data_IF_667706178875
#
_entry.id   IF_667706178875
#
_cell.length_a   1.000
_cell.length_b   1.000
_cell.length_c   1.000
_cell.angle_alpha   90.00
_cell.angle_beta   90.00
_cell.angle_gamma   90.00
#
_symmetry.space_group_name_H-M   'P 1'
#
loop_
_entity.id
_entity.type
_entity.pdbx_description
1 polymer ?
#
# COMPACT_ATOMS: atom_id res chain seq x y z
N UNK A 1 2.82 -27.82 1.71
CA UNK A 1 2.70 -26.82 0.90
C UNK A 1 3.65 -25.36 1.93
N UNK A 2 4.52 -24.58 0.71
CA UNK A 2 4.77 -23.61 1.77
C UNK A 2 3.25 -22.14 1.87
N UNK A 3 3.08 -22.06 3.23
CA UNK A 3 2.10 -20.92 2.63
C UNK A 3 2.87 -19.89 2.09
N UNK A 4 2.68 -19.47 1.27
CA UNK A 4 3.19 -18.31 0.61
C UNK A 4 3.05 -17.01 1.70
N UNK A 5 3.94 -16.88 2.40
CA UNK A 5 3.44 -15.64 3.50
C UNK A 5 2.78 -14.27 2.69
N UNK A 6 2.04 -13.85 3.24
CA UNK A 6 1.48 -13.01 2.52
C UNK A 6 2.90 -11.47 2.83
N UNK A 7 3.08 -10.61 2.12
CA UNK A 7 3.97 -9.53 1.99
C UNK A 7 3.33 -8.84 3.05
N UNK A 8 4.13 -8.53 3.97
CA UNK A 8 3.71 -7.23 4.95
C UNK A 8 4.29 -6.00 5.07
N UNK A 9 3.29 -5.22 5.45
CA UNK A 9 3.64 -4.13 5.52
C UNK A 9 4.57 -3.15 5.82
N UNK A 10 5.69 -2.45 6.00
CA UNK A 10 6.64 -2.24 5.93
C UNK A 10 6.78 -1.18 7.09
N UNK A 11 5.26 -0.33 7.36
CA UNK A 11 5.22 0.59 8.09
C UNK A 11 4.46 0.22 9.61
N UNK A 12 3.62 -0.87 9.35
CA UNK A 12 2.87 -1.08 10.66
C UNK A 12 2.92 -2.80 10.68
N UNK A 13 3.61 -3.42 9.97
CA UNK A 13 4.16 -5.19 9.90
C UNK A 13 2.70 -5.82 10.02
N UNK A 14 1.89 -5.60 9.49
CA UNK A 14 0.55 -5.94 8.86
C UNK A 14 0.43 -6.65 7.85
N UNK A 15 -0.20 -7.82 7.78
CA UNK A 15 -0.49 -7.70 5.67
C UNK A 15 -0.93 -6.68 4.92
N UNK A 16 -0.32 -6.76 3.94
CA UNK A 16 -0.82 -5.81 3.26
C UNK A 16 -2.06 -5.78 2.46
N UNK A 17 -2.13 -7.01 2.58
CA UNK A 17 -3.89 -7.22 1.98
C UNK A 17 -3.75 -7.34 0.51
N UNK A 18 -5.17 -8.09 0.23
CA UNK A 18 -5.26 -8.25 -1.28
C UNK A 18 -6.25 -6.60 -2.05
N UNK A 19 -6.19 -6.84 -3.26
CA UNK A 19 -7.39 -6.04 -3.83
C UNK A 19 -8.98 -6.29 -4.09
N UNK A 20 -9.91 -6.04 -4.55
CA UNK A 20 -10.94 -6.74 -4.87
C UNK A 20 -11.02 -7.69 -5.66
N UNK A 21 -9.73 -7.70 -6.80
CA UNK A 21 -10.07 -8.75 -7.53
C UNK A 21 -8.63 -9.70 -7.05
N UNK A 22 -8.76 -9.57 -5.60
CA UNK A 22 -7.80 -11.15 -5.02
C UNK A 22 -6.36 -10.97 -5.45
N UNK A 23 -5.88 -9.93 -5.64
CA UNK A 23 -4.22 -9.13 -6.11
C UNK A 23 -3.48 -8.81 -5.21
N UNK A 24 -2.51 -8.90 -5.17
CA UNK A 24 -1.40 -8.22 -3.80
C UNK A 24 -1.53 -6.51 -4.51
N UNK A 25 -1.92 -5.60 -2.88
CA UNK A 25 -2.21 -4.59 -3.06
C UNK A 25 -0.65 -3.44 -3.18
N UNK A 26 -0.47 -2.90 -4.57
CA UNK A 26 0.84 -2.33 -4.87
C UNK A 26 0.41 -0.58 -4.54
N UNK A 27 0.65 -0.66 -3.25
CA UNK A 27 0.91 1.13 -2.93
C UNK A 27 1.77 2.06 -4.30
N UNK A 28 2.85 1.41 -4.39
CA UNK A 28 4.32 2.34 -5.10
C UNK A 28 4.44 1.08 -6.41
N UNK A 29 4.15 1.81 -7.71
CA UNK A 29 3.84 1.13 -8.67
C UNK A 29 5.79 0.84 -9.60
N UNK A 30 6.51 1.53 -8.94
CA UNK A 30 7.75 1.95 -9.07
C UNK A 30 8.75 0.84 -8.62
N UNK A 31 8.58 0.91 -7.21
CA UNK A 31 9.85 -0.14 -6.21
C UNK A 31 8.87 -0.80 -5.45
N UNK A 32 7.92 -1.35 -6.21
CA UNK A 32 6.63 -2.34 -4.96
C UNK A 32 6.79 -2.53 -3.85
N UNK A 33 7.08 -1.29 -2.97
CA UNK A 33 7.56 -1.31 -1.61
C UNK A 33 5.97 -1.35 -0.93
N UNK A 34 6.26 -2.82 0.15
CA UNK A 34 5.01 -3.23 0.56
C UNK A 34 4.37 -2.16 1.61
N UNK A 35 3.63 -1.68 1.31
CA UNK A 35 2.92 -0.54 2.45
C UNK A 35 0.98 -1.20 2.07
N UNK A 36 0.64 -1.82 3.12
CA UNK A 36 -0.95 -1.89 3.25
C UNK A 36 -2.04 -0.53 2.59
N UNK A 37 -3.09 -1.05 2.81
CA UNK A 37 -4.18 0.18 2.06
C UNK A 37 -4.67 1.39 2.97
N UNK A 38 -4.36 1.13 4.45
CA UNK A 38 -4.58 1.64 5.48
C UNK A 38 -3.18 2.76 5.41
N UNK A 39 -2.22 2.39 5.69
CA UNK A 39 -1.31 3.28 6.01
C UNK A 39 -0.66 4.14 4.63
N UNK A 40 -1.27 3.50 3.31
CA UNK A 40 -1.08 4.11 2.13
C UNK A 40 -2.20 5.60 2.01
N UNK A 41 -2.79 5.39 2.80
CA UNK A 41 -3.72 6.26 2.76
C UNK A 41 -3.77 7.34 3.65
N UNK A 42 -3.44 7.07 4.78
CA UNK A 42 -2.64 8.23 5.97
C UNK A 42 -1.27 8.39 5.59
N UNK A 43 -0.47 7.89 4.79
CA UNK A 43 0.96 8.53 4.45
C UNK A 43 0.41 9.87 3.11
N UNK A 44 -0.76 9.13 2.86
CA UNK A 44 -1.54 10.24 1.84
C UNK A 44 -1.90 11.57 1.94
N UNK A 45 -2.90 11.38 3.13
CA UNK A 45 -3.81 12.07 3.75
C UNK A 45 -3.05 13.19 4.79
N UNK A 46 -2.24 12.58 5.50
CA UNK A 46 -1.80 12.98 6.49
C UNK A 46 0.15 13.14 6.34
N UNK A 47 0.09 11.81 5.62
CA UNK A 47 1.88 11.99 5.36
C UNK A 47 2.50 12.97 4.42
N UNK A 48 3.74 12.59 3.71
CA UNK A 48 4.26 13.06 2.48
C UNK A 48 4.26 12.85 1.08
N UNK A 49 3.05 12.04 1.50
CA UNK A 49 2.06 11.85 -0.11
C UNK A 49 3.23 10.76 -1.14
N UNK A 50 4.18 10.24 -0.41
CA UNK A 50 5.25 9.20 -1.43
C UNK A 50 5.42 8.17 -0.93
N UNK A 51 5.91 7.47 -1.66
CA UNK A 51 6.79 6.08 -1.12
C UNK A 51 8.13 6.38 -0.18
N UNK A 52 7.82 5.60 1.34
CA UNK A 52 9.04 5.65 1.87
C UNK A 52 10.83 5.39 1.62
N UNK A 53 10.26 4.92 0.68
CA UNK A 53 11.83 4.23 0.00
C UNK A 53 12.27 4.64 -1.23
N UNK A 54 11.50 5.21 -2.04
CA UNK A 54 11.74 5.53 -3.35
C UNK A 54 11.58 6.94 -3.47
N UNK A 55 10.77 7.66 -2.41
CA UNK A 55 10.15 9.12 -2.50
C UNK A 55 9.36 8.99 -3.75
N UNK A 56 9.11 8.43 -4.37
CA UNK A 56 8.38 8.59 -5.67
C UNK A 56 6.97 9.19 -5.02
N UNK A 57 6.33 10.19 -5.44
CA UNK A 57 4.94 10.71 -5.16
C UNK A 57 4.02 9.63 -5.53
N UNK A 58 2.99 9.29 -4.34
CA UNK A 58 2.04 8.03 -4.76
C UNK A 58 1.00 8.78 -5.78
N UNK A 59 0.46 8.03 -6.50
CA UNK A 59 -0.60 8.52 -7.54
C UNK A 59 -1.71 7.91 -7.13
N UNK A 60 -2.80 9.06 -7.09
CA UNK A 60 -4.23 8.73 -6.61
C UNK A 60 -4.55 7.71 -7.03
N UNK A 61 -4.90 6.66 -6.60
CA UNK A 61 -5.68 5.41 -6.51
C UNK A 61 -6.54 5.94 -6.43
N UNK A 62 -8.28 5.51 -6.96
CA UNK A 62 -9.49 6.09 -6.38
C UNK A 62 -9.69 5.35 -5.42
N UNK A 63 -9.45 6.26 -4.26
CA UNK A 63 -10.07 6.33 -2.45
C UNK A 63 -11.50 6.74 -2.89
N UNK A 64 -12.53 6.38 -2.00
CA UNK A 64 -13.77 6.04 -1.74
C UNK A 64 -14.24 7.36 -2.15
N UNK A 65 -15.15 7.96 -2.93
CA UNK A 65 -15.99 9.31 -2.51
C UNK A 65 -16.95 8.77 -1.49
N UNK A 66 -16.78 9.73 -0.63
CA UNK A 66 -16.96 10.22 0.55
C UNK A 66 -18.60 9.59 0.30
N UNK A 67 -19.27 8.95 1.01
CA UNK A 67 -20.80 8.69 1.68
C UNK A 67 -20.89 8.59 3.19
#
# INVERSE_FOLDING_TARGET
MAALSAPLCRICFKDVGKTVDGEPFIACSVCVYPVCRLCYEDEREDGKQSCPQCNTRYKRHKGRQSL
#
